data_IF_114813359363
#
_entry.id   IF_114813359363
#
_cell.length_a   1.000
_cell.length_b   1.000
_cell.length_c   1.000
_cell.angle_alpha   90.00
_cell.angle_beta   90.00
_cell.angle_gamma   90.00
#
_symmetry.space_group_name_H-M   'P 1'
#
loop_
_entity.id
_entity.type
_entity.pdbx_description
1 polymer ?
#
# COMPACT_ATOMS: atom_id res chain seq x y z
N UNK A 1 37.91 -31.33 5.42
CA UNK A 1 37.21 -32.68 5.68
C UNK A 1 35.71 -32.42 5.81
N UNK A 2 34.47 -32.48 5.16
CA UNK A 2 34.15 -32.88 3.82
C UNK A 2 32.43 -32.11 3.71
N UNK A 3 32.75 -31.27 2.58
CA UNK A 3 31.47 -30.68 2.30
C UNK A 3 31.39 -30.86 0.50
N UNK A 4 32.08 -31.57 -0.39
CA UNK A 4 31.79 -31.30 -1.43
C UNK A 4 31.37 -32.53 -2.96
N UNK A 5 30.88 -33.84 -1.77
CA UNK A 5 30.46 -34.92 -2.69
C UNK A 5 29.14 -34.82 -2.93
N UNK A 6 28.24 -34.40 -2.31
CA UNK A 6 26.76 -34.52 -1.92
C UNK A 6 25.96 -34.21 -3.13
N UNK A 7 26.00 -32.53 -3.64
CA UNK A 7 25.87 -31.99 -4.92
C UNK A 7 26.05 -32.56 -5.99
N UNK A 8 26.96 -33.96 -6.29
CA UNK A 8 26.98 -34.23 -7.79
C UNK A 8 26.34 -35.54 -7.89
N UNK A 9 26.05 -35.76 -6.74
CA UNK A 9 25.26 -37.59 -6.84
C UNK A 9 23.71 -37.48 -7.25
N UNK A 10 23.28 -36.15 -6.73
CA UNK A 10 21.25 -35.99 -7.20
C UNK A 10 21.41 -35.19 -8.99
N UNK A 11 22.75 -34.77 -9.52
CA UNK A 11 22.41 -34.21 -11.16
C UNK A 11 22.60 -35.61 -11.76
N UNK A 12 22.88 -36.87 -11.30
CA UNK A 12 23.35 -37.83 -12.01
C UNK A 12 22.03 -38.39 -12.13
N UNK A 13 21.33 -38.77 -11.35
CA UNK A 13 19.99 -38.86 -11.56
C UNK A 13 19.16 -38.99 -12.29
N UNK A 14 18.73 -37.40 -12.20
CA UNK A 14 17.97 -37.34 -13.15
C UNK A 14 18.48 -37.31 -14.88
N UNK A 15 19.26 -37.51 -14.97
CA UNK A 15 19.50 -37.14 -16.66
C UNK A 15 19.34 -39.06 -17.01
N UNK A 16 19.62 -40.04 -15.98
CA UNK A 16 19.19 -41.44 -16.95
C UNK A 16 17.79 -42.20 -16.93
N UNK A 17 16.67 -41.11 -16.49
CA UNK A 17 15.04 -41.89 -17.04
C UNK A 17 14.49 -40.92 -17.94
N UNK A 18 15.74 -39.84 -18.55
CA UNK A 18 15.08 -39.81 -20.49
C UNK A 18 15.38 -40.36 -21.24
N UNK A 19 15.60 -41.83 -20.92
CA UNK A 19 15.37 -42.44 -22.23
C UNK A 19 14.85 -43.73 -21.77
N UNK A 20 13.31 -43.67 -21.36
CA UNK A 20 12.41 -44.67 -21.83
C UNK A 20 11.72 -44.44 -22.84
N UNK A 21 11.66 -45.60 -23.79
CA UNK A 21 10.11 -45.11 -25.20
C UNK A 21 9.01 -45.26 -24.46
N UNK A 22 8.35 -43.97 -25.21
CA UNK A 22 7.04 -43.99 -24.80
C UNK A 22 6.09 -45.66 -25.45
N UNK A 23 6.18 -46.95 -24.89
CA UNK A 23 5.08 -47.50 -24.93
C UNK A 23 4.42 -48.13 -23.55
N UNK A 24 3.36 -47.61 -23.81
CA UNK A 24 2.32 -48.85 -22.52
C UNK A 24 2.89 -48.27 -20.89
N UNK A 25 2.36 -46.87 -20.81
CA UNK A 25 1.55 -46.67 -19.33
C UNK A 25 -0.32 -46.32 -19.76
N UNK A 26 -1.27 -47.24 -19.33
CA UNK A 26 -2.54 -47.68 -19.49
C UNK A 26 -2.75 -45.54 -18.61
N UNK A 27 -3.83 -45.14 -19.14
CA UNK A 27 -4.40 -44.31 -18.38
C UNK A 27 -4.56 -44.76 -16.54
N UNK A 28 -4.78 -44.41 -15.78
CA UNK A 28 -4.98 -44.78 -14.28
C UNK A 28 -4.99 -43.52 -13.50
N UNK A 29 -6.04 -43.31 -12.69
CA UNK A 29 -7.24 -42.01 -12.35
C UNK A 29 -6.43 -41.37 -11.15
N UNK A 30 -5.16 -40.71 -11.59
CA UNK A 30 -4.39 -39.79 -10.70
C UNK A 30 -4.41 -38.35 -11.14
N UNK A 31 -5.77 -38.17 -11.56
CA UNK A 31 -5.82 -36.19 -12.31
C UNK A 31 -6.04 -35.77 -10.92
N UNK A 32 -5.33 -35.68 -10.05
CA UNK A 32 -5.09 -34.41 -8.72
C UNK A 32 -3.63 -33.97 -8.86
N UNK A 33 -2.86 -34.84 -8.72
CA UNK A 33 -1.42 -34.84 -8.15
C UNK A 33 -0.60 -34.06 -9.41
N UNK A 34 -1.11 -34.19 -10.74
CA UNK A 34 -0.23 -33.86 -12.19
C UNK A 34 -1.38 -32.45 -12.16
N UNK A 35 -2.39 -32.28 -12.04
CA UNK A 35 -2.46 -30.62 -12.10
C UNK A 35 -2.15 -29.39 -11.25
N UNK A 36 -1.72 -30.49 -9.95
CA UNK A 36 -1.19 -29.24 -8.87
C UNK A 36 0.64 -28.73 -9.13
N UNK A 37 1.29 -29.93 -9.78
CA UNK A 37 2.61 -29.59 -10.31
C UNK A 37 2.65 -28.76 -11.53
N UNK A 38 1.46 -28.53 -12.52
CA UNK A 38 1.61 -27.75 -13.84
C UNK A 38 1.43 -26.34 -13.26
N UNK A 39 0.54 -26.21 -12.09
CA UNK A 39 0.08 -24.76 -11.58
C UNK A 39 0.90 -24.11 -10.78
N UNK A 40 1.35 -24.97 -9.61
CA UNK A 40 2.96 -24.39 -9.01
C UNK A 40 4.35 -24.65 -10.01
N UNK A 41 4.24 -25.20 -10.88
CA UNK A 41 5.41 -25.16 -11.44
C UNK A 41 5.30 -23.90 -12.32
N UNK A 42 4.33 -23.14 -12.99
CA UNK A 42 4.25 -22.22 -13.73
C UNK A 42 4.62 -20.65 -13.37
N UNK A 43 3.49 -20.75 -11.73
CA UNK A 43 3.54 -20.03 -10.38
C UNK A 43 5.59 -19.12 -10.06
N UNK A 44 5.97 -20.48 -10.04
CA UNK A 44 7.70 -20.14 -9.79
C UNK A 44 8.52 -19.29 -10.89
N UNK A 45 7.86 -19.55 -12.52
CA UNK A 45 8.43 -19.27 -13.09
C UNK A 45 8.48 -17.90 -13.44
N UNK A 46 6.93 -17.04 -13.48
CA UNK A 46 6.90 -15.54 -13.21
C UNK A 46 7.15 -14.70 -12.12
N UNK A 47 7.27 -14.96 -10.98
CA UNK A 47 7.84 -14.35 -9.82
C UNK A 47 9.38 -14.00 -9.81
N UNK A 48 10.15 -14.06 -10.40
CA UNK A 48 11.18 -13.51 -10.46
C UNK A 48 11.61 -12.40 -11.38
N UNK A 49 10.89 -11.61 -12.12
CA UNK A 49 11.21 -10.40 -12.71
C UNK A 49 11.14 -9.14 -12.43
N UNK A 50 10.28 -8.65 -11.16
CA UNK A 50 10.05 -7.65 -10.87
C UNK A 50 10.52 -7.25 -9.59
N UNK A 51 11.52 -7.20 -9.11
CA UNK A 51 12.14 -6.25 -7.90
C UNK A 51 12.29 -5.26 -8.17
N UNK A 52 11.72 -4.20 -8.86
CA UNK A 52 11.98 -3.37 -8.73
C UNK A 52 12.17 -2.65 -7.12
N UNK A 53 13.88 -2.43 -6.65
CA UNK A 53 13.63 -2.01 -5.53
C UNK A 53 13.15 -0.40 -5.83
N UNK A 54 11.96 -0.22 -5.20
CA UNK A 54 11.49 0.82 -4.70
C UNK A 54 12.39 1.52 -4.35
N UNK A 55 12.61 2.68 -4.51
CA UNK A 55 14.01 3.58 -3.36
C UNK A 55 13.00 4.22 -2.94
N UNK A 56 12.49 4.60 -1.47
CA UNK A 56 12.39 5.35 -0.38
C UNK A 56 12.54 6.20 -0.76
N UNK A 57 12.19 7.36 -1.11
CA UNK A 57 12.77 8.51 -1.32
C UNK A 57 13.56 9.11 0.26
N UNK A 58 13.86 10.24 -0.31
CA UNK A 58 15.10 10.61 1.43
C UNK A 58 14.40 10.29 2.61
N UNK A 59 13.09 10.86 2.43
CA UNK A 59 12.27 10.94 3.45
C UNK A 59 10.81 10.43 3.82
N UNK A 60 10.76 9.36 3.08
CA UNK A 60 9.79 7.95 3.15
C UNK A 60 9.50 7.67 4.52
N UNK A 61 10.52 7.32 5.62
CA UNK A 61 9.99 7.17 7.22
C UNK A 61 9.64 8.00 8.01
N UNK A 62 9.57 9.44 7.61
CA UNK A 62 9.44 10.39 8.10
C UNK A 62 8.13 11.24 8.07
N UNK A 63 7.87 10.44 6.46
CA UNK A 63 6.28 11.15 5.85
C UNK A 63 5.56 9.97 6.78
N UNK A 64 5.60 8.59 6.42
CA UNK A 64 4.96 7.33 7.26
C UNK A 64 4.86 7.55 8.88
N UNK A 65 5.57 7.77 9.76
CA UNK A 65 5.17 8.77 10.81
C UNK A 65 4.24 9.73 11.10
N UNK A 66 4.78 10.94 10.44
CA UNK A 66 3.89 12.05 10.70
C UNK A 66 2.36 11.47 9.93
N UNK A 67 2.29 10.68 8.85
CA UNK A 67 0.98 11.37 8.19
C UNK A 67 0.09 9.77 9.10
N UNK A 68 0.84 8.75 10.50
CA UNK A 68 -0.12 8.20 11.27
C UNK A 68 -0.42 9.12 12.45
N UNK A 69 0.25 10.22 12.82
CA UNK A 69 0.26 10.82 13.84
C UNK A 69 -1.00 11.96 13.20
N UNK A 70 -1.39 12.30 11.84
CA UNK A 70 -2.36 12.74 11.47
C UNK A 70 -3.48 12.61 11.26
N UNK A 71 -3.56 11.38 10.75
CA UNK A 71 -4.79 10.37 11.26
C UNK A 71 -5.61 9.98 12.10
N UNK A 72 -4.27 9.79 13.07
CA UNK A 72 -4.41 9.71 14.65
C UNK A 72 -5.31 10.71 15.12
N UNK A 73 -5.06 11.90 14.94
CA UNK A 73 -5.36 12.96 15.37
C UNK A 73 -7.07 13.75 15.05
N UNK A 74 -6.69 13.29 13.39
CA UNK A 74 -8.16 13.62 12.24
C UNK A 74 -9.27 12.32 13.14
N UNK A 75 -8.82 11.15 13.39
CA UNK A 75 -9.83 10.47 13.87
C UNK A 75 -10.01 10.58 14.99
N UNK A 76 -9.55 10.94 15.93
CA UNK A 76 -10.08 11.50 17.31
C UNK A 76 -10.76 13.13 17.68
N UNK A 77 -10.82 14.22 16.14
CA UNK A 77 -11.39 15.13 16.36
C UNK A 77 -12.27 14.97 15.42
N UNK A 78 -12.96 13.84 14.52
CA UNK A 78 -14.00 13.52 14.34
C UNK A 78 -15.06 13.89 14.81
N UNK A 79 -15.64 15.17 14.66
CA UNK A 79 -17.29 15.15 14.88
C UNK A 79 -16.83 15.82 16.02
N UNK A 80 -15.74 16.49 16.63
CA UNK A 80 -15.67 17.51 17.95
C UNK A 80 -16.09 18.83 17.75
N UNK A 81 -16.32 18.56 16.28
CA UNK A 81 -16.46 20.62 15.98
C UNK A 81 -17.77 21.23 16.37
N UNK A 82 -17.79 22.34 16.50
CA UNK A 82 -18.78 23.43 17.15
C UNK A 82 -20.44 22.85 16.56
N UNK A 83 -21.44 22.43 16.77
CA UNK A 83 -22.57 22.37 16.08
C UNK A 83 -23.22 23.51 16.03
N UNK A 84 -23.72 23.76 14.40
CA UNK A 84 -24.15 24.58 13.69
C UNK A 84 -25.63 24.67 14.23
N UNK A 85 -26.94 25.19 14.02
CA UNK A 85 -27.76 25.79 13.76
C UNK A 85 -27.97 25.13 12.26
N UNK A 86 -29.34 24.14 12.27
CA UNK A 86 -30.45 23.34 11.12
C UNK A 86 -30.46 24.52 10.49
N UNK A 87 -30.40 24.42 8.70
CA UNK A 87 -30.06 24.96 7.65
C UNK A 87 -31.88 24.68 7.66
N UNK A 88 -32.45 25.85 6.99
CA UNK A 88 -34.25 25.63 6.31
C UNK A 88 -34.13 24.95 5.44
N UNK A 89 -33.18 24.39 4.21
CA UNK A 89 -32.97 23.42 3.48
C UNK A 89 -32.93 22.19 3.84
N UNK A 90 -32.41 22.05 5.23
CA UNK A 90 -31.91 20.71 6.24
C UNK A 90 -33.70 19.96 6.30
N UNK A 91 -34.62 20.52 6.35
CA UNK A 91 -35.87 20.43 6.26
C UNK A 91 -36.54 19.92 5.33
N UNK A 92 -36.07 20.90 3.93
CA UNK A 92 -36.77 20.33 2.83
C UNK A 92 -36.92 19.32 1.79
N UNK A 93 -36.57 17.92 3.03
CA UNK A 93 -36.89 16.41 2.38
C UNK A 93 -35.76 16.31 1.43
N UNK A 94 -34.39 17.66 0.86
CA UNK A 94 -33.74 16.75 -0.17
C UNK A 94 -32.38 16.40 0.11
N UNK A 95 -31.90 15.82 -0.18
CA UNK A 95 -30.59 15.72 0.15
C UNK A 95 -29.93 16.74 0.43
N UNK A 96 -28.81 16.83 0.52
CA UNK A 96 -27.65 17.79 1.05
C UNK A 96 -26.58 17.15 -0.40
N UNK A 97 -26.29 18.64 -0.66
CA UNK A 97 -25.00 18.10 -2.40
C UNK A 97 -24.06 18.24 -1.75
N UNK A 98 -22.60 17.34 -1.97
CA UNK A 98 -21.78 17.35 -1.71
C UNK A 98 -20.88 19.27 -1.56
N UNK A 99 -21.24 19.98 -2.23
CA UNK A 99 -20.98 21.47 -2.27
C UNK A 99 -21.45 22.36 -0.71
N UNK A 100 -22.78 21.73 -0.61
CA UNK A 100 -23.71 22.67 0.85
C UNK A 100 -22.80 22.35 1.92
N UNK A 101 -22.32 20.60 1.55
CA UNK A 101 -21.86 20.21 3.05
C UNK A 101 -20.63 20.88 3.31
N UNK A 102 -19.75 20.70 2.32
CA UNK A 102 -18.04 21.22 2.43
C UNK A 102 -18.47 22.89 2.63
N UNK A 103 -19.27 23.73 2.24
CA UNK A 103 -19.79 24.90 2.65
C UNK A 103 -20.02 25.03 4.19
N UNK A 104 -21.19 24.04 4.78
CA UNK A 104 -21.73 24.17 5.96
C UNK A 104 -20.41 23.95 6.75
N UNK A 105 -19.53 22.98 6.38
CA UNK A 105 -18.89 22.56 7.08
C UNK A 105 -17.04 23.89 7.18
N UNK A 106 -17.09 24.41 6.68
CA UNK A 106 -16.36 25.67 6.41
C UNK A 106 -16.85 26.64 7.58
N UNK A 107 -18.40 26.72 6.98
CA UNK A 107 -18.84 27.83 8.23
C UNK A 107 -18.43 27.83 9.75
N UNK A 108 -19.02 26.31 9.83
CA UNK A 108 -18.53 25.45 11.14
C UNK A 108 -17.33 26.00 11.56
N UNK A 109 -16.06 25.85 10.60
CA UNK A 109 -14.56 25.76 10.53
C UNK A 109 -14.15 24.30 11.33
N UNK A 110 -14.84 23.63 10.58
CA UNK A 110 -14.22 22.57 11.07
C UNK A 110 -13.46 21.78 10.00
N UNK A 111 -12.68 20.64 10.00
CA UNK A 111 -11.87 20.38 9.22
C UNK A 111 -10.84 21.49 8.82
N UNK A 112 -10.27 22.53 8.76
CA UNK A 112 -9.57 23.28 8.37
C UNK A 112 -8.06 22.83 8.88
N UNK A 113 -8.02 22.43 10.12
CA UNK A 113 -6.28 22.25 10.57
C UNK A 113 -6.12 20.75 10.11
N UNK A 114 -6.92 19.82 9.66
CA UNK A 114 -6.60 18.98 8.89
C UNK A 114 -6.36 18.73 7.76
N UNK A 115 -7.33 19.64 6.81
CA UNK A 115 -7.02 20.02 5.36
C UNK A 115 -5.39 20.55 5.04
N UNK A 116 -5.15 21.46 6.34
CA UNK A 116 -3.81 21.73 5.87
C UNK A 116 -2.89 20.93 6.32
N UNK A 117 -2.96 20.10 7.23
CA UNK A 117 -2.00 18.76 7.71
C UNK A 117 -1.54 17.71 6.55
N UNK A 118 -3.26 17.48 5.56
CA UNK A 118 -3.18 16.85 4.60
C UNK A 118 -2.14 17.52 3.38
N UNK A 119 -2.97 18.51 3.23
CA UNK A 119 -1.72 19.25 1.81
C UNK A 119 -0.25 19.60 1.91
N UNK A 120 -0.24 19.74 3.63
CA UNK A 120 1.33 19.81 4.29
C UNK A 120 2.21 18.36 3.53
N UNK A 121 1.46 17.39 4.14
CA UNK A 121 1.79 16.01 3.88
C UNK A 121 1.27 15.47 2.17
N UNK A 122 0.79 15.96 1.44
CA UNK A 122 1.04 16.18 -0.05
C UNK A 122 2.21 16.79 -0.63
N UNK A 123 2.36 18.20 0.14
CA UNK A 123 3.90 18.66 -0.02
C UNK A 123 4.91 18.11 0.04
N UNK A 124 4.85 17.16 1.46
CA UNK A 124 5.93 16.23 1.59
C UNK A 124 6.40 15.08 0.82
N UNK A 125 5.10 14.43 0.01
CA UNK A 125 5.27 13.47 -0.44
C UNK A 125 6.14 14.12 -1.93
N UNK A 126 5.36 15.03 -2.60
CA UNK A 126 6.37 15.44 -3.74
C UNK A 126 7.49 15.86 -3.79
N UNK A 127 7.55 16.44 -2.54
CA UNK A 127 9.47 16.67 -1.94
C UNK A 127 10.35 15.52 -1.76
N UNK A 128 9.52 14.47 -1.39
CA UNK A 128 10.36 12.76 -1.46
C UNK A 128 10.62 12.30 -3.15
N UNK A 129 9.99 12.19 -3.69
CA UNK A 129 9.60 11.87 -5.09
C UNK A 129 10.78 12.68 -5.58
N UNK A 130 10.52 13.97 -5.75
CA UNK A 130 12.12 14.91 -6.52
C UNK A 130 13.08 14.50 -5.71
N UNK A 131 12.92 13.77 -4.39
CA UNK A 131 14.47 13.91 -3.74
C UNK A 131 15.00 15.07 -2.96
N UNK A 132 14.17 16.12 -2.92
CA UNK A 132 14.18 17.54 -2.11
C UNK A 132 14.03 17.08 -0.81
N UNK A 133 15.61 16.70 0.12
CA UNK A 133 14.87 16.59 1.49
C UNK A 133 14.65 18.05 2.24
N UNK A 134 15.38 19.19 1.78
CA UNK A 134 15.25 20.04 2.67
C UNK A 134 13.65 20.72 2.70
N UNK A 135 12.73 20.51 1.21
CA UNK A 135 11.40 20.84 1.26
C UNK A 135 10.38 19.71 1.63
N UNK A 136 11.26 18.63 1.75
CA UNK A 136 10.44 17.76 2.54
C UNK A 136 9.82 17.68 4.00
N UNK A 137 11.15 18.04 4.83
CA UNK A 137 11.29 18.32 6.22
C UNK A 137 10.46 19.40 6.57
N UNK A 138 10.54 20.49 5.99
CA UNK A 138 10.06 22.08 5.49
C UNK A 138 8.41 21.78 5.60
N UNK A 139 7.72 20.55 5.29
CA UNK A 139 6.73 20.57 4.62
C UNK A 139 6.32 19.18 5.71
N UNK A 140 7.06 18.56 6.82
CA UNK A 140 6.73 18.00 7.54
C UNK A 140 6.75 19.07 8.90
N UNK A 141 7.16 19.14 9.00
CA UNK A 141 7.17 20.42 10.51
C UNK A 141 5.69 21.22 9.95
N UNK A 142 5.11 21.69 9.03
CA UNK A 142 3.98 22.02 8.72
C UNK A 142 3.12 21.89 9.19
N UNK A 143 3.24 20.65 8.61
CA UNK A 143 2.38 19.06 9.15
C UNK A 143 1.82 19.03 10.11
N UNK A 144 3.42 18.64 10.68
CA UNK A 144 3.15 18.76 12.52
C UNK A 144 2.49 20.16 13.19
N UNK A 145 2.67 21.31 12.48
CA UNK A 145 2.17 22.14 13.01
C UNK A 145 0.99 22.66 13.06
N UNK A 146 0.10 21.85 12.12
CA UNK A 146 -1.16 21.93 11.73
C UNK A 146 -2.07 21.10 12.69
N UNK A 147 -1.19 20.05 13.04
CA UNK A 147 -2.21 19.03 13.95
C UNK A 147 -1.81 19.32 15.71
N UNK A 148 -0.74 20.62 16.26
CA UNK A 148 -0.71 20.72 17.16
C UNK A 148 -0.97 21.68 18.19
N UNK A 149 -2.40 22.01 17.04
CA UNK A 149 -2.92 23.59 17.54
C UNK A 149 -4.74 22.71 17.78
#
# INVERSE_FOLDING_TARGET
MGGLTQTRIAVAACAYEAHRPASEAKCTPRCRACVFAIVFGVQAMFTVGLVTTARAGPCTKEIEAVQIQVDTILEATAGSGPTLPESQSAGLHHEPTPQSIARAEAEAGEGAQGEQAVEALARARSADEAGDTHLCHAALIDAQRAIAR
#
